data_IF_478279537118
#
_entry.id   IF_478279537118
#
_cell.length_a   1.000
_cell.length_b   1.000
_cell.length_c   1.000
_cell.angle_alpha   90.00
_cell.angle_beta   90.00
_cell.angle_gamma   90.00
#
_symmetry.space_group_name_H-M   'P 1'
#
loop_
_entity.id
_entity.type
_entity.pdbx_description
1 polymer ?
#
# COMPACT_ATOMS: atom_id res chain seq x y z
N UNK A 1 18.73 11.64 23.10
CA UNK A 1 18.63 10.31 22.80
C UNK A 1 20.46 10.06 21.93
N UNK A 2 21.26 8.61 22.50
CA UNK A 2 22.24 8.25 21.20
C UNK A 2 21.00 7.60 20.28
N UNK A 3 21.99 6.77 19.00
CA UNK A 3 21.32 6.22 17.97
C UNK A 3 21.15 4.91 18.71
N UNK A 4 21.87 4.52 20.03
CA UNK A 4 21.87 3.25 20.55
C UNK A 4 20.52 3.13 21.55
N UNK A 5 20.24 4.43 21.61
CA UNK A 5 18.85 4.34 22.38
C UNK A 5 17.44 4.36 21.56
N UNK A 6 17.60 4.03 20.44
CA UNK A 6 16.29 4.24 19.02
C UNK A 6 16.25 2.11 19.27
N UNK A 7 14.82 2.80 18.46
CA UNK A 7 14.14 0.94 18.61
C UNK A 7 15.07 0.78 17.09
N UNK A 8 15.91 -0.62 16.81
CA UNK A 8 16.09 -0.91 15.48
C UNK A 8 15.48 -0.71 14.33
N UNK A 9 16.08 -0.58 13.63
CA UNK A 9 14.86 -0.66 12.23
C UNK A 9 14.34 -1.58 11.85
N UNK A 10 15.03 -2.59 12.01
CA UNK A 10 14.66 -4.05 11.74
C UNK A 10 12.94 -4.59 12.81
N UNK A 11 13.47 -4.23 13.87
CA UNK A 11 12.25 -3.89 14.60
C UNK A 11 11.24 -3.03 14.56
N UNK A 12 11.47 -1.62 13.90
CA UNK A 12 10.53 -1.00 13.20
C UNK A 12 9.81 -1.28 12.22
N UNK A 13 10.41 -2.21 11.48
CA UNK A 13 9.91 -3.00 10.07
C UNK A 13 8.92 -3.69 10.78
N UNK A 14 9.19 -5.05 11.51
CA UNK A 14 8.62 -5.70 11.81
C UNK A 14 7.27 -5.19 12.62
N UNK A 15 7.31 -4.09 13.63
CA UNK A 15 6.11 -3.38 13.90
C UNK A 15 5.33 -2.92 13.08
N UNK A 16 5.63 -2.18 12.28
CA UNK A 16 4.96 -1.58 11.47
C UNK A 16 4.38 -2.45 10.64
N UNK A 17 4.85 -3.41 9.69
CA UNK A 17 3.76 -4.76 8.67
C UNK A 17 2.98 -5.06 9.75
N UNK A 18 3.03 -5.32 11.17
CA UNK A 18 2.59 -6.48 12.44
C UNK A 18 0.97 -5.39 12.22
N UNK A 19 1.21 -4.07 12.84
CA UNK A 19 0.28 -3.40 12.51
C UNK A 19 -1.00 -2.95 11.86
N UNK A 20 -0.11 -3.24 10.10
CA UNK A 20 -0.80 -2.99 9.02
C UNK A 20 -1.70 -4.35 8.97
N UNK A 21 -1.11 -5.61 9.26
CA UNK A 21 -1.96 -6.96 9.29
C UNK A 21 -2.81 -7.02 9.78
N UNK A 22 -2.82 -6.35 11.00
CA UNK A 22 -3.71 -6.96 12.46
C UNK A 22 -4.62 -5.78 11.81
N UNK A 23 -4.66 -4.71 11.45
CA UNK A 23 -5.65 -3.69 10.94
C UNK A 23 -6.37 -4.32 9.64
N UNK A 24 -6.05 -4.75 8.97
CA UNK A 24 -6.96 -5.47 7.86
C UNK A 24 -7.49 -6.63 8.23
N UNK A 25 -6.75 -7.76 9.20
CA UNK A 25 -7.75 -8.39 9.53
C UNK A 25 -8.92 -8.24 10.39
N UNK A 26 -8.59 -7.42 10.89
CA UNK A 26 -9.63 -6.65 12.07
C UNK A 26 -10.71 -6.28 10.55
N UNK A 27 -10.45 -4.99 9.90
CA UNK A 27 -11.43 -4.97 8.83
C UNK A 27 -12.19 -5.81 7.98
N UNK A 28 -11.74 -6.71 7.54
CA UNK A 28 -12.37 -8.39 6.94
C UNK A 28 -13.23 -8.76 7.97
N UNK A 29 -12.71 -9.01 9.21
CA UNK A 29 -13.75 -9.45 10.35
C UNK A 29 -15.06 -8.36 10.31
N UNK A 30 -14.93 -7.06 10.10
CA UNK A 30 -15.96 -6.11 10.21
C UNK A 30 -16.64 -5.79 9.64
N UNK A 31 -16.21 -7.00 8.00
CA UNK A 31 -17.33 -6.45 6.47
C UNK A 31 -17.07 -5.27 6.11
N UNK A 32 -15.64 -4.64 6.25
CA UNK A 32 -15.00 -3.24 6.23
C UNK A 32 -14.53 -3.52 4.61
N UNK A 33 -14.44 -2.76 3.18
CA UNK A 33 -13.25 -3.14 2.02
C UNK A 33 -12.48 -2.72 2.20
N UNK A 34 -11.11 -3.31 1.80
CA UNK A 34 -10.02 -3.29 1.92
C UNK A 34 -9.32 -2.90 0.70
N UNK A 35 -8.40 -1.91 0.45
CA UNK A 35 -7.94 -1.58 -0.74
C UNK A 35 -6.49 -2.09 -0.82
N UNK A 36 -6.08 -2.79 -2.04
CA UNK A 36 -4.96 -3.85 -2.22
C UNK A 36 -4.25 -2.88 -3.48
N UNK A 37 -2.85 -2.73 -3.27
CA UNK A 37 -2.27 -2.43 -4.69
C UNK A 37 -1.57 -3.60 -5.27
N UNK A 38 -1.80 -4.13 -6.27
CA UNK A 38 -1.15 -5.16 -6.79
C UNK A 38 0.18 -4.62 -7.88
N UNK A 39 1.10 -4.76 -7.20
CA UNK A 39 2.90 -4.11 -7.79
C UNK A 39 2.79 -4.47 -9.39
N UNK A 40 1.99 -5.75 -9.56
CA UNK A 40 2.58 -6.13 -10.92
C UNK A 40 1.84 -5.86 -11.58
N UNK A 41 0.34 -5.79 -11.85
CA UNK A 41 -0.14 -5.10 -12.79
C UNK A 41 -0.65 -3.46 -13.04
N UNK A 42 -0.26 -3.22 -11.82
CA UNK A 42 -0.10 -1.90 -10.97
C UNK A 42 -1.46 -1.47 -11.22
N UNK A 43 -2.62 -2.24 -10.59
CA UNK A 43 -3.94 -2.17 -10.35
C UNK A 43 -4.59 -2.02 -8.93
N UNK A 44 -4.76 -1.23 -8.51
CA UNK A 44 -5.60 -0.80 -7.30
C UNK A 44 -6.66 -1.62 -7.25
N UNK A 45 -6.99 -2.53 -6.24
CA UNK A 45 -8.55 -3.20 -6.24
C UNK A 45 -9.05 -2.71 -4.40
N UNK A 46 -10.01 -3.25 -4.33
CA UNK A 46 -11.17 -3.11 -3.70
C UNK A 46 -11.50 -4.40 -3.01
N UNK A 47 -11.09 -5.29 -1.93
CA UNK A 47 -10.99 -6.54 -1.58
C UNK A 47 -12.34 -6.03 -0.52
N UNK A 48 -13.32 -7.03 -1.07
CA UNK A 48 -14.56 -7.01 -0.59
C UNK A 48 -14.75 -8.07 0.75
N UNK A 49 -15.61 -7.82 1.60
CA UNK A 49 -15.66 -9.34 2.78
C UNK A 49 -16.25 -10.76 2.09
N UNK A 50 -16.62 -11.27 1.31
CA UNK A 50 -17.05 -11.86 0.53
C UNK A 50 -15.28 -12.54 -0.35
N UNK A 51 -14.75 -12.03 -0.06
CA UNK A 51 -13.09 -11.80 -1.24
C UNK A 51 -13.86 -11.58 -2.53
N UNK A 52 -14.29 -11.62 -3.47
CA UNK A 52 -14.28 -10.70 -4.29
C UNK A 52 -13.44 -9.72 -4.27
N UNK A 53 -13.01 -9.02 -5.43
CA UNK A 53 -11.99 -8.09 -5.74
C UNK A 53 -12.87 -7.41 -7.01
N UNK A 54 -12.44 -6.00 -7.09
CA UNK A 54 -13.36 -5.49 -7.69
C UNK A 54 -11.64 -4.00 -8.16
N UNK A 55 -11.71 -3.84 -9.34
CA UNK A 55 -10.75 -2.97 -9.81
C UNK A 55 -11.24 -1.65 -9.94
N UNK A 56 -11.00 -0.10 -8.76
CA UNK A 56 -11.40 0.97 -8.45
C UNK A 56 -10.16 1.89 -9.25
N UNK A 57 -9.04 1.33 -9.47
CA UNK A 57 -8.42 2.12 -10.55
C UNK A 57 -6.53 1.47 -10.58
N UNK A 58 -5.97 2.10 -11.50
CA UNK A 58 -4.90 2.02 -12.02
C UNK A 58 -3.98 2.85 -12.05
N UNK A 59 -2.76 2.58 -11.56
CA UNK A 59 -1.91 3.36 -11.16
C UNK A 59 -1.92 4.14 -12.20
N UNK A 60 -1.97 5.27 -12.29
CA UNK A 60 -1.94 6.62 -13.37
C UNK A 60 -0.24 6.94 -13.41
N UNK A 61 0.70 5.75 -14.32
CA UNK A 61 1.95 6.13 -14.45
C UNK A 61 2.27 7.53 -15.41
N UNK A 62 1.72 8.46 -15.09
CA UNK A 62 2.62 9.43 -15.90
C UNK A 62 4.09 9.46 -15.52
N UNK A 63 4.67 9.37 -16.93
CA UNK A 63 6.50 9.17 -16.89
C UNK A 63 6.76 10.39 -15.54
N UNK A 64 8.16 9.83 -15.35
CA UNK A 64 8.62 10.80 -14.43
C UNK A 64 8.55 12.68 -14.77
N UNK A 65 8.18 13.15 -13.94
CA UNK A 65 8.54 14.62 -13.99
C UNK A 65 8.96 15.40 -15.02
N UNK A 66 10.99 14.74 -15.03
CA UNK A 66 11.06 14.80 -16.32
C UNK A 66 11.02 14.28 -17.70
N UNK A 67 10.48 13.23 -17.61
CA UNK A 67 10.51 12.58 -19.00
C UNK A 67 8.58 13.50 -19.19
N UNK A 68 7.85 13.74 -18.42
CA UNK A 68 7.11 14.94 -19.18
C UNK A 68 6.95 16.38 -19.61
N UNK A 69 8.11 16.62 -19.61
CA UNK A 69 8.62 18.39 -19.93
C UNK A 69 9.26 17.97 -21.60
N UNK A 70 9.84 16.72 -20.97
CA UNK A 70 10.76 16.70 -23.03
C UNK A 70 9.67 16.52 -23.79
N UNK A 71 8.41 16.48 -23.54
CA UNK A 71 7.47 16.35 -24.68
C UNK A 71 6.95 17.43 -25.29
N UNK A 72 6.66 18.42 -24.56
CA UNK A 72 6.10 19.76 -24.45
C UNK A 72 7.32 20.25 -25.11
N UNK A 73 8.42 20.21 -26.11
CA UNK A 73 9.92 21.36 -26.78
C UNK A 73 9.61 20.76 -27.81
#
# INVERSE_FOLDING_TARGET
>A
MKREDYISDEAVIKRANEAVRIELEKNRALGVPVIIYDRESQIIYQENDDGTRKEVGRRMRKERYSERISKKA
#
